data_IF_429417404688
#
_entry.id   IF_429417404688
#
_cell.length_a   1.000
_cell.length_b   1.000
_cell.length_c   1.000
_cell.angle_alpha   90.00
_cell.angle_beta   90.00
_cell.angle_gamma   90.00
#
_symmetry.space_group_name_H-M   'P 1'
#
loop_
_entity.id
_entity.type
_entity.pdbx_description
1 polymer ?
#
# COMPACT_ATOMS: atom_id res chain seq x y z
N UNK A 1 -5.99 -1.34 31.96
CA UNK A 1 -5.10 -1.75 31.16
C UNK A 1 -5.23 -1.47 29.77
N UNK A 2 -4.53 -1.21 28.45
CA UNK A 2 -4.60 -0.88 27.27
C UNK A 2 -4.58 -2.19 26.83
N UNK A 3 -5.06 -3.04 26.04
CA UNK A 3 -4.64 -3.57 25.10
C UNK A 3 -3.73 -2.98 24.33
N UNK A 4 -2.38 -3.10 24.65
CA UNK A 4 -1.15 -3.30 23.37
C UNK A 4 -1.81 -4.60 22.76
N UNK A 5 -2.43 -4.55 21.69
CA UNK A 5 -2.59 -5.29 21.02
C UNK A 5 -1.49 -5.77 20.07
N UNK A 6 -1.05 -6.49 19.65
CA UNK A 6 0.31 -7.06 18.81
C UNK A 6 0.23 -6.99 17.46
N UNK A 7 0.15 -5.51 17.20
CA UNK A 7 0.00 -5.27 15.79
C UNK A 7 1.28 -5.47 15.26
N UNK A 8 1.07 -6.38 14.07
CA UNK A 8 2.62 -6.68 13.72
C UNK A 8 3.31 -5.74 12.53
N UNK A 9 4.62 -6.14 13.28
CA UNK A 9 5.70 -4.77 12.80
C UNK A 9 5.53 -4.95 11.38
N UNK A 10 5.83 -3.35 10.98
CA UNK A 10 5.81 -2.95 9.79
C UNK A 10 6.37 -3.74 8.94
N UNK A 11 7.88 -4.49 9.05
CA UNK A 11 8.52 -5.24 8.38
C UNK A 11 7.96 -6.59 7.63
N UNK A 12 6.68 -6.89 8.72
CA UNK A 12 6.07 -8.19 8.36
C UNK A 12 5.16 -7.58 7.17
N UNK A 13 4.49 -6.59 7.59
CA UNK A 13 3.62 -6.10 6.46
C UNK A 13 4.43 -5.74 5.39
N UNK A 14 5.74 -5.51 5.22
CA UNK A 14 6.31 -5.23 3.96
C UNK A 14 6.61 -6.58 3.24
N UNK A 15 7.21 -7.96 3.98
CA UNK A 15 7.51 -8.80 3.49
C UNK A 15 5.96 -9.66 2.89
N UNK A 16 4.98 -9.60 3.52
CA UNK A 16 3.88 -10.10 2.79
C UNK A 16 3.36 -9.37 1.59
N UNK A 17 3.90 -7.92 1.30
CA UNK A 17 3.54 -7.29 -0.15
C UNK A 17 4.23 -7.82 -1.49
N UNK A 18 5.74 -8.56 -0.98
CA UNK A 18 6.41 -9.00 -1.55
C UNK A 18 5.91 -10.47 -2.00
N UNK A 19 5.11 -11.28 -1.25
CA UNK A 19 4.57 -12.49 -1.37
C UNK A 19 3.91 -12.99 -2.78
N UNK A 20 4.10 -14.02 -3.37
CA UNK A 20 3.29 -14.76 -4.61
C UNK A 20 1.88 -15.21 -4.38
N UNK A 21 1.39 -15.27 -2.84
CA UNK A 21 0.52 -15.24 -2.33
C UNK A 21 -0.52 -14.50 -2.29
N UNK A 22 -2.13 -14.80 -2.11
CA UNK A 22 -3.32 -13.65 -1.93
C UNK A 22 -3.10 -12.82 -1.22
N UNK A 23 -2.84 -11.22 -1.50
CA UNK A 23 -3.01 -9.71 -0.99
C UNK A 23 -4.23 -9.81 -0.18
N UNK A 24 -4.33 -10.01 1.63
CA UNK A 24 -4.96 -9.74 2.62
C UNK A 24 -5.36 -8.31 3.03
N UNK A 25 -6.66 -7.73 1.96
CA UNK A 25 -6.81 -6.20 2.00
C UNK A 25 -6.37 -6.33 3.44
N UNK A 26 -6.51 -6.77 4.47
CA UNK A 26 -6.82 -6.33 5.76
C UNK A 26 -5.29 -5.41 6.69
N UNK A 27 -4.42 -6.06 5.34
CA UNK A 27 -2.64 -5.80 5.67
C UNK A 27 -2.80 -4.65 4.81
N UNK A 28 -3.66 -4.11 3.96
CA UNK A 28 -3.23 -2.90 3.07
C UNK A 28 -4.06 -1.63 3.96
N UNK A 29 -4.69 -1.84 4.93
CA UNK A 29 -4.79 -0.53 5.98
C UNK A 29 -3.80 -0.20 6.34
N UNK A 30 -2.71 -0.83 6.83
CA UNK A 30 -1.57 -0.29 7.64
C UNK A 30 -0.53 0.44 6.80
N UNK A 31 -1.12 0.21 5.33
CA UNK A 31 -0.20 1.58 4.40
C UNK A 31 -1.09 2.99 4.79
N UNK A 32 -2.28 2.76 5.31
CA UNK A 32 -2.66 4.49 5.81
C UNK A 32 -1.73 5.01 6.83
N UNK A 33 -1.78 6.52 6.09
CA UNK A 33 -1.67 7.32 7.24
C UNK A 33 0.28 6.99 8.08
N UNK A 34 1.40 6.22 7.31
CA UNK A 34 2.59 5.43 7.40
C UNK A 34 3.19 6.66 7.91
N UNK A 35 4.28 6.51 9.24
CA UNK A 35 5.11 7.73 9.46
C UNK A 35 6.10 7.66 8.37
N UNK A 36 7.43 8.46 8.46
CA UNK A 36 8.03 9.12 7.66
C UNK A 36 8.26 7.85 7.12
N UNK A 37 9.51 7.09 8.32
CA UNK A 37 10.56 5.95 8.39
C UNK A 37 9.72 4.34 7.63
N UNK A 38 8.39 4.31 7.79
CA UNK A 38 7.78 2.97 7.15
C UNK A 38 7.22 3.72 5.87
N UNK A 39 7.06 5.01 5.62
CA UNK A 39 6.73 5.21 4.04
C UNK A 39 8.02 5.11 3.08
N UNK A 40 8.88 6.11 4.00
CA UNK A 40 10.48 5.39 3.15
C UNK A 40 10.97 3.76 2.41
N UNK A 41 10.49 2.78 3.85
CA UNK A 41 10.91 1.50 3.85
C UNK A 41 9.56 0.75 2.56
N UNK A 42 8.36 1.62 2.73
CA UNK A 42 7.34 0.86 1.36
C UNK A 42 7.67 1.37 0.05
N UNK A 43 8.55 2.63 -0.11
CA UNK A 43 8.78 3.20 -1.40
C UNK A 43 10.47 2.29 -2.01
N UNK A 44 11.19 2.01 -0.97
CA UNK A 44 12.62 1.33 -1.03
C UNK A 44 11.58 -0.42 -1.54
N UNK A 45 10.58 -0.37 -0.87
CA UNK A 45 10.15 -2.14 -1.49
C UNK A 45 9.31 -2.16 -2.80
N UNK A 46 8.87 -0.89 -2.76
CA UNK A 46 7.87 -0.50 -4.18
C UNK A 46 8.72 -0.36 -5.32
N UNK A 47 9.75 -0.42 -5.58
CA UNK A 47 10.91 -0.54 -6.86
C UNK A 47 11.35 -1.99 -6.95
N UNK A 48 11.03 -2.73 -6.05
CA UNK A 48 11.58 -4.09 -6.38
C UNK A 48 10.33 -5.00 -6.62
N UNK A 49 9.23 -4.84 -6.68
CA UNK A 49 8.27 -5.17 -6.86
C UNK A 49 7.64 -5.54 -8.33
N UNK A 50 7.13 -6.93 -8.60
CA UNK A 50 6.87 -7.18 -10.01
C UNK A 50 5.81 -6.47 -10.60
N UNK A 51 5.81 -5.67 -11.91
CA UNK A 51 4.91 -5.17 -12.20
C UNK A 51 3.38 -5.53 -11.93
N UNK A 52 3.07 -6.69 -11.79
CA UNK A 52 1.70 -7.34 -11.55
C UNK A 52 0.86 -7.13 -10.17
N UNK A 53 2.18 -7.12 -8.88
CA UNK A 53 2.17 -7.27 -7.43
C UNK A 53 1.85 -5.58 -7.53
N UNK A 54 2.15 -4.32 -7.77
CA UNK A 54 2.21 -3.32 -7.87
C UNK A 54 0.51 -3.10 -8.34
N UNK A 55 0.45 -3.23 -10.00
CA UNK A 55 -0.65 -3.06 -9.55
C UNK A 55 -1.96 -3.85 -9.10
N UNK A 56 -1.92 -5.16 -8.58
CA UNK A 56 -2.94 -5.24 -7.47
C UNK A 56 -2.50 -4.50 -6.38
N UNK A 57 -1.55 -4.09 -5.84
CA UNK A 57 -1.79 -3.44 -4.83
C UNK A 57 -2.03 -1.66 -4.55
N UNK A 58 -1.74 -1.55 -5.67
CA UNK A 58 -2.68 0.35 -5.94
C UNK A 58 -4.20 -0.23 -6.34
N UNK A 59 -4.47 -1.20 -6.90
CA UNK A 59 -6.14 -1.36 -7.24
C UNK A 59 -6.55 -1.56 -6.22
N UNK A 60 -6.09 -2.33 -4.92
CA UNK A 60 -6.95 -2.51 -3.79
C UNK A 60 -7.07 -1.48 -2.68
N UNK A 61 -5.85 -0.38 -2.87
CA UNK A 61 -5.82 0.78 -2.40
C UNK A 61 -6.67 1.64 -2.94
N UNK A 62 -7.32 1.84 -4.05
CA UNK A 62 -7.73 2.84 -5.02
C UNK A 62 -9.60 2.15 -4.44
N UNK A 63 -9.79 0.70 -4.18
CA UNK A 63 -11.25 0.02 -4.10
C UNK A 63 -11.43 0.45 -2.80
N UNK A 64 -10.54 0.71 -1.45
CA UNK A 64 -10.33 0.70 0.04
C UNK A 64 -10.67 2.00 -0.27
N UNK A 65 -10.05 3.11 -0.61
CA UNK A 65 -10.64 4.36 -0.38
C UNK A 65 -12.09 4.78 -1.09
N UNK A 66 -12.15 4.53 -1.83
CA UNK A 66 -13.78 4.31 -2.84
C UNK A 66 -14.99 3.86 -1.60
N UNK A 67 -14.37 3.17 -0.39
CA UNK A 67 -15.56 2.48 0.02
C UNK A 67 -15.37 2.86 1.85
N UNK A 68 -14.27 3.33 1.94
CA UNK A 68 -13.77 3.91 3.61
C UNK A 68 -13.01 4.94 3.45
N UNK A 69 -13.27 6.15 3.58
CA UNK A 69 -12.95 7.72 3.65
C UNK A 69 -12.11 8.17 5.19
N UNK A 70 -11.79 7.01 5.64
CA UNK A 70 -10.98 7.43 7.50
C UNK A 70 -9.49 7.04 6.92
N UNK A 71 -9.32 6.59 5.94
CA UNK A 71 -7.70 6.07 5.33
C UNK A 71 -7.20 6.97 4.74
N UNK A 72 -6.02 7.42 4.37
CA UNK A 72 -5.08 8.18 3.72
C UNK A 72 -4.10 7.65 3.14
N UNK A 73 -4.21 7.32 2.23
CA UNK A 73 -3.17 6.47 0.93
C UNK A 73 -2.75 7.51 -0.19
N UNK A 74 -2.89 9.16 -0.30
CA UNK A 74 -3.00 10.24 -1.06
C UNK A 74 -1.15 10.39 -1.05
N UNK A 75 -0.03 9.77 -0.30
CA UNK A 75 1.03 9.96 -0.06
C UNK A 75 1.85 8.43 -1.53
N UNK A 76 0.87 7.15 -1.52
CA UNK A 76 1.26 6.19 -1.84
C UNK A 76 1.19 6.33 -3.09
N UNK A 77 -0.47 6.86 -3.46
CA UNK A 77 -0.60 7.51 -5.02
C UNK A 77 -0.19 8.47 -5.88
N UNK A 78 0.27 9.56 -4.71
CA UNK A 78 1.15 10.34 -5.30
C UNK A 78 2.87 10.06 -6.27
N UNK A 79 3.09 8.61 -5.33
CA UNK A 79 4.29 8.75 -6.08
C UNK A 79 3.93 7.24 -7.23
N UNK A 80 2.82 6.74 -7.20
CA UNK A 80 2.40 6.19 -8.14
C UNK A 80 2.21 6.74 -9.51
N UNK A 81 1.95 7.56 -9.49
CA UNK A 81 1.74 8.41 -10.43
C UNK A 81 3.31 8.54 -11.65
N UNK A 82 4.63 8.27 -11.28
CA UNK A 82 5.29 8.14 -11.66
C UNK A 82 5.99 6.59 -12.09
N UNK A 83 5.17 5.88 -11.75
CA UNK A 83 5.77 4.40 -11.64
C UNK A 83 6.00 4.13 -13.51
N UNK A 84 6.46 3.49 -13.91
CA UNK A 84 6.73 2.86 -15.02
C UNK A 84 5.64 2.34 -15.81
N UNK A 85 4.36 1.26 -15.43
CA UNK A 85 3.40 0.82 -15.77
C UNK A 85 2.39 1.40 -15.86
N UNK A 86 1.60 1.94 -16.33
CA UNK A 86 0.63 2.43 -17.00
C UNK A 86 -0.81 2.31 -16.59
N UNK A 87 -1.11 1.16 -16.43
CA UNK A 87 -1.85 0.66 -15.20
C UNK A 87 -2.08 1.02 -14.17
N UNK A 88 -0.73 1.25 -13.43
CA UNK A 88 -0.31 1.48 -11.44
C UNK A 88 -1.03 3.07 -11.61
N UNK A 89 -0.20 3.88 -13.09
CA UNK A 89 -0.37 5.32 -13.43
C UNK A 89 -1.87 5.71 -13.05
N UNK A 90 -2.52 4.67 -13.80
CA UNK A 90 -4.32 5.07 -13.67
C UNK A 90 -4.91 4.92 -12.34
N UNK A 91 -4.90 3.49 -11.87
CA UNK A 91 -5.34 3.69 -10.65
C UNK A 91 -5.16 4.26 -9.35
N UNK A 92 -3.38 4.82 -9.68
CA UNK A 92 -3.35 5.96 -9.14
C UNK A 92 -3.98 7.41 -8.61
N UNK A 93 -4.23 7.33 -10.33
CA UNK A 93 -5.08 8.94 -10.26
C UNK A 93 -6.53 8.67 -10.18
N UNK A 94 -7.61 7.13 -10.01
CA UNK A 94 -8.80 6.67 -9.24
C UNK A 94 -8.93 7.09 -7.60
N UNK A 95 -7.63 6.72 -7.29
CA UNK A 95 -7.43 7.11 -5.54
C UNK A 95 -7.40 8.16 -5.16
N UNK A 96 -7.22 9.19 -6.11
CA UNK A 96 -7.19 10.92 -6.15
C UNK A 96 -8.01 11.66 -6.06
#
# INVERSE_FOLDING_TARGET
>A
MSEEKNELPFTEILQMLQGEESLNVAHLYRLSDMEQADRDAFMALWRQLQAPRRRMIVQHLADIMEENFEVEFGPIFTHCLADEDDQVRVAALEGL
#
